data_IF_314538456055
#
_entry.id   IF_314538456055
#
_cell.length_a   1.000
_cell.length_b   1.000
_cell.length_c   1.000
_cell.angle_alpha   90.00
_cell.angle_beta   90.00
_cell.angle_gamma   90.00
#
_symmetry.space_group_name_H-M   'P 1'
#
loop_
_entity.id
_entity.type
_entity.pdbx_description
1 polymer ?
#
# COMPACT_ATOMS: atom_id res chain seq x y z
N UNK A 1 10.86 5.68 12.62
CA UNK A 1 9.92 4.27 12.35
C UNK A 1 10.46 3.49 11.45
N UNK A 2 11.64 4.40 10.17
CA UNK A 2 11.68 3.69 8.90
C UNK A 2 12.50 2.49 8.73
N UNK A 3 13.35 2.13 10.27
CA UNK A 3 14.05 0.67 9.83
C UNK A 3 13.67 0.17 9.89
N UNK A 4 12.19 -0.32 10.40
CA UNK A 4 11.18 -1.67 10.14
C UNK A 4 11.00 -1.68 8.97
N UNK A 5 10.16 -0.81 8.33
CA UNK A 5 10.13 -1.22 7.16
C UNK A 5 11.00 -1.66 5.95
N UNK A 6 12.15 -1.04 5.97
CA UNK A 6 13.35 -1.60 5.49
C UNK A 6 13.82 -2.72 5.30
N UNK A 7 13.80 -3.27 6.58
CA UNK A 7 13.97 -4.63 6.79
C UNK A 7 12.96 -5.82 6.62
N UNK A 8 11.51 -5.40 6.20
CA UNK A 8 10.51 -6.03 5.40
C UNK A 8 10.98 -6.86 4.32
N UNK A 9 10.53 -8.03 4.45
CA UNK A 9 10.75 -8.90 3.17
C UNK A 9 9.95 -8.47 2.33
N UNK A 10 9.95 -8.26 0.39
CA UNK A 10 8.63 -8.42 -0.37
C UNK A 10 7.57 -9.18 -0.58
N UNK A 11 6.15 -8.67 -0.58
CA UNK A 11 5.49 -9.39 -0.53
C UNK A 11 4.33 -8.84 0.79
N UNK A 12 3.59 -10.02 1.05
CA UNK A 12 2.09 -9.54 1.82
C UNK A 12 2.17 -8.12 2.71
N UNK A 13 3.70 -8.23 3.70
CA UNK A 13 2.99 -7.34 5.10
C UNK A 13 3.92 -6.06 4.18
N UNK A 14 4.80 -6.44 2.89
CA UNK A 14 5.26 -4.96 2.90
C UNK A 14 4.02 -4.44 1.80
N UNK A 15 3.59 -5.16 1.36
CA UNK A 15 2.39 -4.29 0.52
C UNK A 15 1.32 -4.16 1.05
N UNK A 16 0.44 -4.55 1.97
CA UNK A 16 -0.28 -4.16 3.11
C UNK A 16 0.21 -2.31 3.82
N UNK A 17 1.80 -2.39 4.52
CA UNK A 17 2.15 -0.93 4.48
C UNK A 17 1.94 -0.31 3.70
N UNK A 18 2.24 -0.24 2.13
CA UNK A 18 2.47 0.70 1.09
C UNK A 18 1.03 0.84 1.11
N UNK A 19 0.17 -0.56 1.19
CA UNK A 19 -1.19 0.25 0.75
C UNK A 19 -2.04 1.43 2.04
N UNK A 20 -1.58 1.00 3.08
CA UNK A 20 -2.03 1.63 4.22
C UNK A 20 -1.43 3.13 4.30
N UNK A 21 -0.24 3.01 4.37
CA UNK A 21 0.87 4.64 4.02
C UNK A 21 1.11 5.39 3.33
N UNK A 22 1.28 4.44 2.25
CA UNK A 22 1.53 5.39 0.70
C UNK A 22 -0.40 5.40 -0.09
N UNK A 23 -0.73 4.82 0.00
CA UNK A 23 -1.86 4.42 -1.20
C UNK A 23 -3.33 4.94 -0.60
N UNK A 24 -3.36 5.34 0.62
CA UNK A 24 -4.22 5.76 1.19
C UNK A 24 -5.38 4.89 1.53
N UNK A 25 -5.04 3.20 1.23
CA UNK A 25 -6.11 2.54 2.02
C UNK A 25 -6.26 2.30 3.33
N UNK A 26 -7.51 1.85 3.64
CA UNK A 26 -8.27 2.25 5.45
C UNK A 26 -9.03 0.75 5.61
N UNK A 27 -8.66 0.15 7.14
CA UNK A 27 -9.42 -0.76 7.30
C UNK A 27 -11.05 -0.75 7.54
N UNK A 28 -11.81 -1.21 6.52
CA UNK A 28 -13.36 -1.29 6.64
C UNK A 28 -14.02 -2.65 7.47
N UNK A 29 -14.87 -2.09 7.99
CA UNK A 29 -15.09 -3.08 9.11
C UNK A 29 -16.99 -2.88 8.44
N UNK A 30 -17.42 -4.30 8.17
CA UNK A 30 -18.87 -4.37 8.21
C UNK A 30 -19.12 -5.61 9.36
N UNK A 31 -20.62 -4.88 9.84
CA UNK A 31 -21.23 -5.36 11.22
C UNK A 31 -22.27 -6.04 10.16
N UNK A 32 -22.55 -7.44 10.09
CA UNK A 32 -23.87 -7.86 9.36
C UNK A 32 -24.88 -8.17 10.48
N UNK A 33 -25.64 -7.74 10.67
CA UNK A 33 -26.62 -8.17 12.07
C UNK A 33 -27.31 -9.20 11.29
N UNK A 34 -27.74 -10.48 11.21
CA UNK A 34 -28.50 -11.52 11.66
C UNK A 34 -28.19 -11.90 12.89
N UNK A 35 -29.19 -13.21 13.15
CA UNK A 35 -29.52 -14.05 14.41
C UNK A 35 -27.82 -14.45 15.07
N UNK A 36 -26.91 -14.31 14.30
CA UNK A 36 -25.52 -14.04 14.88
C UNK A 36 -24.90 -12.92 14.43
N UNK A 37 -24.32 -12.21 15.23
CA UNK A 37 -23.52 -11.23 14.51
C UNK A 37 -22.30 -11.78 13.96
N UNK A 38 -22.07 -11.44 12.78
CA UNK A 38 -21.01 -11.31 12.12
C UNK A 38 -20.03 -9.98 11.56
N UNK A 39 -18.66 -10.15 11.78
CA UNK A 39 -17.80 -8.77 11.41
C UNK A 39 -17.04 -8.97 10.51
N UNK A 40 -16.84 -8.52 9.51
CA UNK A 40 -15.81 -8.54 8.05
C UNK A 40 -14.96 -7.33 8.19
N UNK A 41 -13.65 -7.67 8.06
CA UNK A 41 -12.48 -6.99 8.47
C UNK A 41 -11.86 -6.76 6.88
N UNK A 42 -11.61 -5.55 6.12
CA UNK A 42 -10.58 -5.80 5.04
C UNK A 42 -10.18 -4.58 4.43
N UNK A 43 -9.08 -4.36 3.56
CA UNK A 43 -8.61 -3.92 3.02
C UNK A 43 -9.38 -2.25 1.98
N UNK A 44 -10.14 -1.38 1.87
CA UNK A 44 -10.54 -0.73 1.03
C UNK A 44 -9.83 0.73 0.91
N UNK A 45 -10.27 1.38 -0.42
CA UNK A 45 -9.81 2.65 -0.29
C UNK A 45 -11.47 3.73 -0.09
N UNK A 46 -11.32 4.90 0.02
CA UNK A 46 -12.10 6.31 0.01
C UNK A 46 -13.29 5.77 -0.63
N UNK A 47 -13.23 5.64 -1.77
CA UNK A 47 -14.20 5.44 -3.21
C UNK A 47 -15.08 4.49 -2.78
N UNK A 48 -14.40 2.91 -2.03
CA UNK A 48 -15.67 2.15 -1.27
C UNK A 48 -16.56 2.34 -0.49
N UNK A 49 -15.72 3.40 0.40
CA UNK A 49 -16.82 3.83 1.85
C UNK A 49 -18.05 4.90 0.57
N UNK A 50 -17.59 5.68 0.16
CA UNK A 50 -18.67 6.41 -0.47
C UNK A 50 -19.57 5.19 -1.69
N UNK A 51 -19.36 4.64 -2.01
CA UNK A 51 -20.25 3.25 -2.94
C UNK A 51 -20.59 2.73 -1.57
N UNK A 52 -20.26 2.56 -0.72
CA UNK A 52 -21.50 1.79 0.35
C UNK A 52 -22.57 2.79 0.85
N UNK A 53 -22.77 3.99 0.69
CA UNK A 53 -23.91 4.62 0.86
C UNK A 53 -24.21 5.10 2.02
N UNK A 54 -23.03 4.88 2.91
CA UNK A 54 -23.16 5.15 4.38
C UNK A 54 -23.14 3.94 5.56
N UNK A 55 -23.27 4.24 7.15
CA UNK A 55 -23.42 2.99 7.84
C UNK A 55 -23.83 1.66 7.73
N UNK A 56 -25.25 1.89 7.17
CA UNK A 56 -26.22 0.35 7.19
C UNK A 56 -26.79 0.28 5.35
N UNK A 57 -26.24 -0.64 5.16
CA UNK A 57 -26.65 -1.31 3.87
C UNK A 57 -27.24 -2.32 3.75
N UNK A 58 -28.77 -2.02 3.82
CA UNK A 58 -29.72 -3.63 3.66
C UNK A 58 -29.26 -4.08 2.44
N UNK A 59 -28.76 -5.58 3.04
CA UNK A 59 -29.09 -6.57 1.49
C UNK A 59 -30.25 -7.15 1.56
N UNK A 60 -30.45 -7.35 0.56
CA UNK A 60 -31.49 -7.22 -0.37
C UNK A 60 -31.55 -9.36 -0.87
N UNK A 61 -30.26 -9.68 -1.23
CA UNK A 61 -29.67 -10.76 -1.75
C UNK A 61 -28.65 -12.11 -1.12
N UNK A 62 -29.07 -13.16 -1.06
CA UNK A 62 -28.41 -13.49 -0.18
C UNK A 62 -26.64 -14.07 -0.60
N UNK A 63 -26.40 -13.60 -2.51
CA UNK A 63 -25.38 -13.75 -2.81
C UNK A 63 -24.29 -12.00 -2.35
N UNK A 64 -25.18 -11.23 -2.12
CA UNK A 64 -24.28 -9.65 -1.82
C UNK A 64 -23.35 -9.97 -0.18
N UNK A 65 -24.37 -10.92 0.43
CA UNK A 65 -23.89 -11.24 1.50
C UNK A 65 -22.44 -12.73 1.94
N UNK A 66 -22.70 -13.81 0.62
CA UNK A 66 -21.71 -14.50 0.42
C UNK A 66 -20.34 -13.63 0.11
N UNK A 67 -20.31 -12.91 -1.01
CA UNK A 67 -19.67 -11.92 -1.38
C UNK A 67 -19.26 -10.89 -0.43
N UNK A 68 -19.79 -10.49 0.67
CA UNK A 68 -19.27 -10.12 1.81
C UNK A 68 -18.40 -10.76 2.35
N UNK A 69 -18.72 -12.08 2.88
CA UNK A 69 -18.25 -12.96 3.56
C UNK A 69 -16.49 -13.11 2.87
N UNK A 70 -16.76 -13.49 1.44
CA UNK A 70 -15.40 -13.83 1.26
C UNK A 70 -14.71 -12.82 1.32
N UNK A 71 -14.82 -11.49 1.60
CA UNK A 71 -14.55 -10.43 1.64
C UNK A 71 -13.35 -10.39 3.00
N UNK A 72 -13.77 -11.07 3.69
CA UNK A 72 -13.19 -11.50 5.28
C UNK A 72 -12.14 -12.18 4.75
N UNK A 73 -11.84 -13.39 3.92
CA UNK A 73 -10.98 -14.22 3.07
C UNK A 73 -10.06 -13.48 2.50
N UNK A 74 -10.86 -12.46 1.84
CA UNK A 74 -10.20 -11.51 0.57
C UNK A 74 -9.50 -10.23 1.13
N UNK A 75 -8.33 -10.68 1.95
CA UNK A 75 -7.21 -9.93 2.03
C UNK A 75 -7.10 -9.43 0.99
N UNK A 76 -7.32 -10.14 -0.32
CA UNK A 76 -6.50 -9.98 -1.88
C UNK A 76 -6.45 -8.66 -2.64
N UNK A 77 -7.69 -7.85 -2.09
CA UNK A 77 -7.96 -6.33 -2.91
C UNK A 77 -6.41 -5.64 -2.30
N UNK A 78 -4.79 -5.66 -1.61
CA UNK A 78 -4.33 -4.92 -2.08
C UNK A 78 -3.53 -5.76 -3.22
N UNK A 79 -2.89 -4.66 -4.03
CA UNK A 79 -1.98 -4.97 -5.38
C UNK A 79 -0.85 -5.27 -4.32
N UNK A 80 -0.48 -6.36 -5.62
CA UNK A 80 1.46 -6.46 -4.77
C UNK A 80 2.46 -5.54 -5.34
N UNK A 81 2.09 -4.59 -4.57
CA UNK A 81 3.28 -3.09 -5.03
C UNK A 81 4.99 -3.48 -4.62
N UNK A 82 5.37 -4.32 -4.22
CA UNK A 82 6.42 -5.08 -4.09
C UNK A 82 7.05 -6.68 -4.86
N UNK A 83 6.40 -6.89 -5.91
CA UNK A 83 6.17 -8.16 -6.46
C UNK A 83 5.56 -8.28 -7.68
N UNK A 84 4.92 -6.82 -8.15
CA UNK A 84 4.25 -6.99 -9.58
C UNK A 84 4.81 -5.51 -10.25
N UNK A 85 5.19 -5.83 -11.79
CA UNK A 85 5.95 -3.81 -12.24
C UNK A 85 4.22 -3.59 -12.04
N UNK A 86 3.57 -3.80 -12.78
CA UNK A 86 1.85 -3.34 -12.70
C UNK A 86 1.84 -2.47 -11.60
N UNK A 87 2.06 -3.18 -10.34
CA UNK A 87 1.59 -2.65 -9.23
C UNK A 87 2.61 -1.53 -8.59
N UNK A 88 3.65 -1.55 -8.73
CA UNK A 88 4.65 -1.09 -8.37
C UNK A 88 4.86 0.34 -9.37
N UNK A 89 4.45 0.49 -10.15
CA UNK A 89 4.16 1.79 -11.15
C UNK A 89 3.07 2.33 -10.48
N UNK A 90 1.78 1.77 -10.31
CA UNK A 90 1.23 2.59 -9.37
C UNK A 90 1.31 3.47 -8.31
N UNK A 91 2.06 3.13 -7.87
CA UNK A 91 3.13 3.61 -6.41
C UNK A 91 3.67 5.15 -6.71
N UNK A 92 4.80 4.62 -7.91
CA UNK A 92 5.10 5.83 -8.99
C UNK A 92 4.50 6.86 -9.13
N UNK A 93 3.37 6.28 -9.81
CA UNK A 93 2.26 7.47 -10.53
C UNK A 93 1.39 8.43 -9.25
N UNK A 94 1.48 7.52 -8.17
CA UNK A 94 0.92 8.42 -6.60
C UNK A 94 1.46 9.10 -6.70
N UNK A 95 2.90 8.46 -6.21
CA UNK A 95 3.83 9.40 -5.41
C UNK A 95 3.69 10.76 -6.28
N UNK A 96 3.96 10.70 -7.27
CA UNK A 96 4.39 11.53 -8.89
C UNK A 96 3.17 12.89 -8.56
N UNK A 97 1.90 12.08 -8.08
CA UNK A 97 0.54 13.06 -8.54
C UNK A 97 0.42 13.92 -7.07
N UNK A 98 1.45 13.43 -5.72
CA UNK A 98 1.49 13.91 -4.34
C UNK A 98 2.59 15.01 -4.19
N UNK A 99 3.31 15.14 -5.87
CA UNK A 99 4.47 16.20 -5.92
C UNK A 99 5.79 15.50 -5.06
N UNK A 100 5.89 14.05 -5.23
CA UNK A 100 7.23 13.88 -5.19
C UNK A 100 7.82 13.75 -6.99
N UNK A 101 9.22 13.39 -6.71
CA UNK A 101 9.60 12.90 -8.41
C UNK A 101 10.75 11.72 -7.60
N UNK A 102 9.95 10.80 -8.94
CA UNK A 102 11.10 9.47 -8.86
C UNK A 102 12.28 9.11 -9.29
N UNK A 103 13.33 8.80 -8.67
CA UNK A 103 14.54 8.74 -9.48
C UNK A 103 14.84 6.82 -8.85
N UNK A 104 15.39 6.18 -10.14
CA UNK A 104 16.12 5.35 -9.81
C UNK A 104 17.80 5.28 -10.04
N UNK A 105 18.28 4.56 -9.43
CA UNK A 105 19.80 4.30 -9.78
C UNK A 105 20.00 2.65 -10.21
N UNK A 106 20.66 2.39 -10.32
CA UNK A 106 20.95 0.66 -10.96
C UNK A 106 22.21 1.08 -10.40
N UNK A 107 23.23 -0.08 -9.64
CA UNK A 107 23.99 -0.52 -9.48
C UNK A 107 24.61 -2.11 -9.42
N UNK A 108 25.95 -2.32 -10.12
CA UNK A 108 26.56 -3.68 -9.36
C UNK A 108 27.92 -3.21 -8.59
N UNK A 109 27.20 -3.98 -7.55
CA UNK A 109 27.61 -4.51 -6.33
C UNK A 109 28.33 -5.93 -6.13
N UNK A 110 29.42 -6.26 -6.13
CA UNK A 110 30.07 -7.47 -6.20
C UNK A 110 29.24 -8.60 -6.81
N UNK A 111 28.97 -7.72 -8.12
CA UNK A 111 28.50 -9.05 -9.56
C UNK A 111 27.17 -8.99 -9.57
N UNK A 112 26.23 -8.46 -8.33
CA UNK A 112 24.71 -8.45 -7.86
C UNK A 112 24.29 -6.83 -8.51
N UNK A 113 23.26 -6.82 -9.38
CA UNK A 113 22.38 -5.72 -9.28
C UNK A 113 22.00 -5.09 -7.88
N UNK A 114 21.87 -4.39 -7.88
CA UNK A 114 21.39 -3.23 -6.33
C UNK A 114 20.38 -2.13 -6.92
N UNK A 115 19.24 -2.35 -6.82
CA UNK A 115 18.57 -0.94 -6.92
C UNK A 115 18.56 -0.20 -5.56
N UNK A 116 18.58 1.62 -6.20
CA UNK A 116 18.40 2.23 -5.13
C UNK A 116 17.57 3.17 -5.52
N UNK A 117 16.43 3.19 -5.33
CA UNK A 117 15.17 4.23 -5.27
C UNK A 117 14.75 5.18 -4.26
N UNK A 118 14.28 6.29 -4.97
CA UNK A 118 14.19 7.68 -4.39
C UNK A 118 12.91 8.15 -4.29
N UNK A 119 12.68 8.99 -3.54
CA UNK A 119 11.17 9.75 -3.94
C UNK A 119 11.98 11.24 -3.25
N UNK A 120 12.01 12.20 -4.11
CA UNK A 120 11.88 13.77 -3.53
C UNK A 120 11.06 14.54 -3.78
N UNK A 121 10.61 15.83 -2.77
CA UNK A 121 9.52 16.65 -2.71
C UNK A 121 10.21 17.99 -3.08
N UNK A 122 9.84 19.06 -3.91
CA UNK A 122 10.48 20.71 -3.69
C UNK A 122 10.14 21.32 -2.86
N UNK A 123 10.94 21.75 -2.22
CA UNK A 123 10.57 22.73 -0.66
C UNK A 123 10.71 21.81 0.54
N UNK A 124 11.36 20.52 0.75
CA UNK A 124 11.58 19.80 1.76
C UNK A 124 12.90 18.71 1.52
N UNK A 125 13.93 19.44 2.18
CA UNK A 125 15.06 18.58 2.66
C UNK A 125 14.62 17.45 3.12
N UNK A 126 14.27 16.20 2.58
CA UNK A 126 13.73 14.78 3.60
C UNK A 126 15.06 14.24 2.21
N UNK A 127 15.83 13.91 3.23
CA UNK A 127 16.89 12.71 3.21
C UNK A 127 16.27 11.45 2.31
N UNK A 128 15.57 11.73 1.11
CA UNK A 128 16.15 10.33 0.02
C UNK A 128 16.28 9.34 0.66
N UNK A 129 15.75 8.82 0.78
CA UNK A 129 15.76 7.17 1.51
C UNK A 129 16.25 6.48 0.49
N UNK A 130 17.84 6.43 -0.05
CA UNK A 130 18.16 5.68 -0.45
C UNK A 130 18.53 4.46 0.12
N UNK A 131 17.91 3.21 0.15
CA UNK A 131 18.16 2.40 0.32
C UNK A 131 18.86 1.29 -1.03
N UNK A 132 19.89 0.59 -0.74
CA UNK A 132 20.10 -0.52 -1.63
C UNK A 132 19.06 -1.99 -1.71
N UNK A 133 18.55 -2.30 -2.47
CA UNK A 133 17.44 -3.30 -2.31
C UNK A 133 17.97 -4.47 -3.76
N UNK A 134 17.27 -6.27 -3.40
CA UNK A 134 17.87 -6.60 -4.65
C UNK A 134 16.86 -6.68 -5.59
N UNK A 135 15.52 -5.93 -5.58
CA UNK A 135 14.93 -5.80 -6.86
C UNK A 135 14.36 -4.58 -6.60
N UNK A 136 14.23 -3.68 -8.32
CA UNK A 136 13.53 -2.78 -8.59
C UNK A 136 11.86 -2.56 -7.82
N UNK A 137 11.22 -3.24 -7.58
CA UNK A 137 9.74 -3.31 -7.12
C UNK A 137 9.40 -3.52 -5.60
N UNK A 138 10.69 -3.96 -5.38
CA UNK A 138 10.87 -4.10 -3.40
C UNK A 138 11.34 -2.21 -3.39
N UNK A 139 12.29 -2.21 -4.35
CA UNK A 139 13.17 -0.63 -4.01
C UNK A 139 12.19 0.52 -3.60
N UNK A 140 11.31 0.51 -5.34
CA UNK A 140 9.84 1.25 -4.84
C UNK A 140 9.17 1.60 -4.01
N UNK A 141 8.67 0.56 -3.80
CA UNK A 141 7.86 -0.13 -2.29
C UNK A 141 7.96 1.01 -1.03
N UNK A 142 9.78 0.46 -0.41
CA UNK A 142 10.55 0.68 0.54
C UNK A 142 10.62 2.18 0.64
N UNK A 143 11.21 3.11 -0.85
CA UNK A 143 11.58 4.06 -1.33
C UNK A 143 10.41 4.83 -0.68
N UNK A 144 9.24 4.89 -1.26
CA UNK A 144 7.65 5.63 -1.04
C UNK A 144 7.68 5.37 0.78
N UNK A 145 7.36 4.46 1.44
CA UNK A 145 7.06 4.12 2.48
C UNK A 145 7.96 5.29 3.28
N UNK A 146 9.29 4.82 3.52
CA UNK A 146 9.95 5.92 4.18
C UNK A 146 10.19 7.21 3.65
N UNK A 147 9.80 7.79 2.33
CA UNK A 147 9.54 9.37 1.88
C UNK A 147 8.32 9.72 2.55
N UNK A 148 6.97 8.97 2.64
CA UNK A 148 5.63 9.37 2.93
C UNK A 148 5.87 9.42 4.48
N UNK A 149 6.52 8.50 5.44
CA UNK A 149 6.96 8.72 6.77
C UNK A 149 7.73 9.76 7.01
N UNK A 150 8.70 10.06 6.39
CA UNK A 150 9.59 11.06 6.50
C UNK A 150 8.91 12.11 6.22
N UNK A 151 8.25 13.01 6.01
CA UNK A 151 7.42 13.98 5.68
C UNK A 151 6.36 14.24 6.83
N UNK A 152 5.99 13.23 7.26
CA UNK A 152 5.11 13.17 8.57
C UNK A 152 5.84 13.42 9.93
N UNK A 153 6.89 13.41 9.99
CA UNK A 153 7.70 13.22 11.09
C UNK A 153 8.41 14.70 11.15
N UNK A 154 7.79 15.62 10.34
CA UNK A 154 8.69 16.89 10.29
C UNK A 154 7.34 17.77 10.76
#
# INVERSE_FOLDING_TARGET
>A
MNEKFLQMKPGRDLDIAVALEVMGFIWLKHLLQFSAELAVKWLGTPADIEQSGGVYTALTKESEMVSLKLRENFDEAVPAFSTEMGSAQKVIEHMNAIGYVYNLENRIVECQSVYYASFKKDGIQSEVASAGFATELEAIAKAALVAVLSDREK
#
